data_IF_345828338627
#
_entry.id   IF_345828338627
#
_cell.length_a   1.000
_cell.length_b   1.000
_cell.length_c   1.000
_cell.angle_alpha   90.00
_cell.angle_beta   90.00
_cell.angle_gamma   90.00
#
_symmetry.space_group_name_H-M   'P 1'
#
loop_
_entity.id
_entity.type
_entity.pdbx_description
1 polymer ?
#
# COMPACT_ATOMS: atom_id res chain seq x y z
N UNK A 1 -8.66 16.74 10.36
CA UNK A 1 -8.44 16.22 9.37
C UNK A 1 -8.57 14.51 10.06
N UNK A 2 -9.64 13.69 10.29
CA UNK A 2 -9.47 12.39 10.89
C UNK A 2 -8.47 11.42 10.51
N UNK A 3 -7.21 11.29 10.86
CA UNK A 3 -6.26 9.73 10.07
C UNK A 3 -6.90 9.02 10.93
N UNK A 4 -7.79 8.06 9.93
CA UNK A 4 -7.66 6.68 10.21
C UNK A 4 -6.79 5.79 10.03
N UNK A 5 -6.19 5.12 10.81
CA UNK A 5 -4.72 3.88 10.54
C UNK A 5 -5.78 2.02 10.44
N UNK A 6 -6.47 2.48 9.47
CA UNK A 6 -6.85 1.23 9.02
C UNK A 6 -6.78 1.27 7.17
N UNK A 7 -6.33 0.29 6.83
CA UNK A 7 -6.51 0.30 5.57
C UNK A 7 -7.95 -0.56 4.79
N UNK A 8 -8.92 -0.58 5.49
CA UNK A 8 -10.43 -0.72 5.44
C UNK A 8 -11.02 1.11 5.17
N UNK A 9 -11.80 0.39 4.04
CA UNK A 9 -12.84 1.34 3.25
C UNK A 9 -13.84 1.70 3.20
N UNK A 10 -14.94 2.22 4.19
CA UNK A 10 -16.37 2.35 4.29
C UNK A 10 -16.91 2.91 3.07
N UNK A 11 -17.83 2.15 2.71
CA UNK A 11 -18.76 2.99 1.26
C UNK A 11 -19.29 3.83 1.53
N UNK A 12 -18.86 5.34 0.92
CA UNK A 12 -19.76 6.37 1.17
C UNK A 12 -21.26 6.32 0.90
N UNK A 13 -21.08 5.59 -0.34
CA UNK A 13 -22.53 5.80 -0.74
C UNK A 13 -23.41 4.50 0.23
N UNK A 14 -23.45 3.39 0.62
CA UNK A 14 -24.02 2.42 1.02
C UNK A 14 -23.62 2.18 2.49
N UNK A 15 -22.53 2.77 3.53
CA UNK A 15 -22.14 2.64 4.69
C UNK A 15 -21.64 0.80 4.68
N UNK A 16 -21.07 0.04 3.99
CA UNK A 16 -20.78 -0.99 3.84
C UNK A 16 -19.39 -0.78 4.09
N UNK A 17 -18.68 -1.52 5.46
CA UNK A 17 -17.29 -1.41 5.73
C UNK A 17 -16.48 -2.67 4.78
N UNK A 18 -15.12 -2.61 5.19
CA UNK A 18 -14.11 -4.32 4.84
C UNK A 18 -13.92 -4.43 3.60
N UNK A 19 -13.73 -2.90 2.63
CA UNK A 19 -13.29 -2.83 1.57
C UNK A 19 -11.89 -2.59 1.34
N UNK A 20 -11.07 -3.10 0.85
CA UNK A 20 -9.26 -2.98 0.40
C UNK A 20 -8.85 -2.76 -0.44
N UNK A 21 -8.08 -1.50 -1.00
CA UNK A 21 -7.47 -1.33 -2.08
C UNK A 21 -6.38 -2.66 -2.58
N UNK A 22 -6.28 -2.48 -3.89
CA UNK A 22 -5.25 -4.03 -4.21
C UNK A 22 -4.13 -3.79 -3.54
N UNK A 23 -3.15 -4.27 -4.05
CA UNK A 23 -1.96 -4.35 -3.40
C UNK A 23 -1.22 -3.40 -4.52
N UNK A 24 -1.07 -3.56 -5.58
CA UNK A 24 -0.59 -3.34 -6.81
C UNK A 24 -1.38 -2.10 -7.05
N UNK A 25 -2.46 -1.80 -6.94
CA UNK A 25 -2.80 -0.27 -7.81
C UNK A 25 -2.58 0.57 -6.43
N UNK A 26 -2.24 0.56 -5.20
CA UNK A 26 -2.60 1.51 -4.07
C UNK A 26 -0.80 1.77 -4.17
N UNK A 27 -0.11 1.60 -4.91
CA UNK A 27 1.53 1.76 -5.24
C UNK A 27 1.28 2.60 -6.54
N UNK A 28 0.04 3.16 -7.17
CA UNK A 28 0.03 4.21 -8.13
C UNK A 28 -0.90 5.51 -7.16
N UNK A 29 -0.89 6.47 -8.09
CA UNK A 29 -1.60 7.74 -7.76
C UNK A 29 -2.62 7.61 -7.55
N UNK A 30 -3.72 6.71 -8.25
CA UNK A 30 -5.29 6.45 -8.46
C UNK A 30 -5.82 5.17 -7.90
N UNK A 31 -6.46 4.99 -6.98
CA UNK A 31 -6.50 3.74 -6.89
C UNK A 31 -8.47 3.62 -7.08
N UNK A 32 -8.86 2.48 -7.65
CA UNK A 32 -10.41 2.45 -7.40
C UNK A 32 -10.83 0.71 -7.42
N UNK A 33 -11.93 0.65 -5.96
CA UNK A 33 -12.63 -0.54 -5.56
C UNK A 33 -14.01 -0.25 -6.32
N UNK A 34 -14.71 -1.80 -6.16
CA UNK A 34 -15.34 -1.70 -6.44
C UNK A 34 -16.14 -2.19 -5.02
N UNK A 35 -17.41 -1.57 -4.07
CA UNK A 35 -18.24 -1.78 -3.52
C UNK A 35 -18.43 -3.26 -3.50
N UNK A 36 -18.83 -4.21 -2.22
CA UNK A 36 -18.97 -5.51 -2.09
C UNK A 36 -20.86 -5.48 -1.70
N UNK A 37 -21.21 -4.39 -1.39
CA UNK A 37 -22.68 -3.81 -1.52
C UNK A 37 -23.46 -3.31 -2.77
N UNK A 38 -23.14 -2.07 -2.63
CA UNK A 38 -23.96 -1.49 -3.44
C UNK A 38 -23.13 -1.24 -5.34
N UNK A 39 -21.99 -1.91 -5.31
CA UNK A 39 -21.18 -2.35 -6.45
C UNK A 39 -20.60 -1.15 -7.36
N UNK A 40 -21.27 0.32 -6.38
CA UNK A 40 -20.64 1.54 -7.04
C UNK A 40 -18.88 1.74 -6.88
N UNK A 41 -17.97 2.35 -7.75
CA UNK A 41 -16.85 2.28 -7.84
C UNK A 41 -16.28 3.32 -6.97
N UNK A 42 -15.80 3.21 -5.47
CA UNK A 42 -14.66 3.65 -4.60
C UNK A 42 -13.27 4.22 -5.64
N UNK A 43 -12.98 5.32 -5.28
CA UNK A 43 -12.04 5.91 -5.75
C UNK A 43 -10.95 6.64 -5.27
N UNK A 44 -9.93 6.61 -4.73
CA UNK A 44 -9.21 7.35 -3.78
C UNK A 44 -7.47 7.84 -5.20
N UNK A 45 -7.66 8.89 -5.11
CA UNK A 45 -6.46 10.13 -5.51
C UNK A 45 -5.49 10.77 -4.77
N UNK A 46 -4.70 10.44 -4.50
CA UNK A 46 -3.42 10.98 -3.56
C UNK A 46 -2.94 12.39 -5.01
N UNK A 47 -2.96 13.62 -3.93
CA UNK A 47 -2.26 14.80 -3.77
C UNK A 47 -1.02 14.16 -5.04
N UNK A 48 -0.37 14.88 -5.43
CA UNK A 48 1.26 14.72 -6.21
C UNK A 48 2.39 15.07 -4.69
N UNK A 49 1.95 15.71 -3.84
CA UNK A 49 2.72 15.53 -2.97
C UNK A 49 3.06 14.46 -2.15
N UNK A 50 1.63 14.04 -1.37
CA UNK A 50 1.25 12.36 -1.21
C UNK A 50 1.82 11.21 -1.88
N UNK A 51 1.82 11.29 -2.75
CA UNK A 51 2.20 10.36 -4.29
C UNK A 51 3.94 10.86 -3.98
N UNK A 52 4.85 11.69 -4.28
CA UNK A 52 6.04 11.92 -4.03
C UNK A 52 6.68 11.57 -2.45
N UNK A 53 5.46 11.48 -1.57
CA UNK A 53 6.20 10.88 -0.17
C UNK A 53 6.19 9.44 -0.50
N UNK A 54 5.07 8.64 -0.92
CA UNK A 54 4.68 7.53 -1.17
C UNK A 54 6.36 6.40 -1.63
N UNK A 55 6.70 7.07 -3.08
CA UNK A 55 7.69 7.15 -3.39
C UNK A 55 9.06 7.15 -3.45
N UNK A 56 9.57 8.42 -2.51
CA UNK A 56 10.20 8.49 -1.66
C UNK A 56 10.38 7.36 -0.43
N UNK A 57 9.15 6.86 0.63
CA UNK A 57 9.03 6.28 1.77
C UNK A 57 9.86 4.95 1.10
N UNK A 58 8.68 4.55 -0.40
CA UNK A 58 9.69 3.09 -1.34
C UNK A 58 10.88 2.76 -1.23
N UNK A 59 11.57 4.09 -1.90
CA UNK A 59 12.53 4.09 -2.17
C UNK A 59 13.52 3.84 -0.92
N UNK A 60 13.82 4.38 0.03
CA UNK A 60 14.14 4.42 1.21
C UNK A 60 14.27 2.80 1.44
N UNK A 61 12.64 2.35 2.05
CA UNK A 61 13.14 0.53 2.15
C UNK A 61 13.86 0.20 0.87
N UNK A 62 13.60 0.03 -0.28
CA UNK A 62 14.15 -0.42 -1.49
C UNK A 62 15.68 -0.65 -1.28
N UNK A 63 16.16 0.71 -0.81
CA UNK A 63 18.03 0.66 -0.35
C UNK A 63 18.44 0.15 0.69
N UNK A 64 17.76 0.13 1.53
CA UNK A 64 17.41 -0.54 2.91
C UNK A 64 17.51 -2.27 2.96
N UNK A 65 16.32 -2.62 2.22
CA UNK A 65 16.32 -4.07 2.02
C UNK A 65 16.76 -4.73 1.15
N UNK A 66 16.97 -4.22 -0.18
CA UNK A 66 17.39 -4.25 -1.30
C UNK A 66 19.14 -4.67 -0.99
N UNK A 67 20.03 -4.13 -0.47
CA UNK A 67 21.58 -3.84 -0.31
C UNK A 67 20.89 -5.52 0.81
N UNK A 68 20.16 -5.62 1.90
CA UNK A 68 20.09 -7.26 2.44
C UNK A 68 19.77 -8.35 1.31
N UNK A 69 19.19 -7.90 0.42
CA UNK A 69 18.66 -8.99 -0.47
C UNK A 69 19.70 -9.42 -1.28
N UNK A 70 20.23 -8.15 -1.73
CA UNK A 70 21.26 -8.46 -3.05
C UNK A 70 22.63 -9.11 -2.09
N UNK A 71 23.06 -8.89 -0.46
CA UNK A 71 24.10 -9.74 -0.10
C UNK A 71 23.65 -11.26 0.28
N UNK A 72 22.36 -10.94 0.72
CA UNK A 72 21.68 -12.58 0.91
C UNK A 72 21.56 -13.69 -0.30
N UNK A 73 21.06 -13.01 -1.60
CA UNK A 73 21.65 -13.71 -2.86
C UNK A 73 23.45 -14.18 -3.12
N UNK A 74 23.77 -13.78 -2.42
CA UNK A 74 25.22 -13.49 -3.26
C UNK A 74 25.89 -14.48 -2.34
N UNK A 75 25.69 -14.57 -0.98
CA UNK A 75 25.77 -15.33 0.69
C UNK A 75 25.48 -16.96 0.01
N UNK A 76 24.34 -16.93 -0.76
CA UNK A 76 23.24 -17.84 -0.61
C UNK A 76 22.93 -18.20 0.39
N UNK A 77 22.11 -17.61 1.14
CA UNK A 77 21.31 -17.59 2.31
C UNK A 77 20.09 -17.23 1.94
N UNK A 78 19.15 -17.99 1.20
CA UNK A 78 17.90 -17.88 0.66
C UNK A 78 16.89 -17.74 1.38
N UNK A 79 17.23 -17.85 3.28
CA UNK A 79 16.06 -17.84 4.31
C UNK A 79 16.03 -16.40 4.73
N UNK A 80 17.20 -15.41 4.66
CA UNK A 80 17.08 -14.26 4.55
C UNK A 80 16.93 -13.20 3.89
N UNK A 81 16.90 -13.80 1.92
CA UNK A 81 16.75 -13.40 1.22
C UNK A 81 15.27 -13.35 0.90
N UNK A 82 14.53 -14.86 1.52
CA UNK A 82 12.85 -14.45 1.36
C UNK A 82 12.04 -13.50 2.81
N UNK A 83 13.10 -14.17 3.93
CA UNK A 83 12.66 -12.66 4.68
C UNK A 83 12.81 -11.13 4.51
N UNK A 84 13.84 -10.61 3.92
CA UNK A 84 14.00 -9.39 3.29
C UNK A 84 12.75 -8.80 2.55
N UNK A 85 12.76 -10.28 1.34
CA UNK A 85 11.16 -9.67 0.46
C UNK A 85 9.92 -9.75 1.08
N UNK A 86 9.66 -10.50 1.87
CA UNK A 86 8.34 -10.92 2.64
C UNK A 86 8.34 -9.02 3.62
N UNK A 87 9.57 -8.99 4.18
CA UNK A 87 9.46 -7.29 5.23
C UNK A 87 9.29 -6.50 4.35
N UNK A 88 10.02 -6.23 3.14
CA UNK A 88 9.54 -5.20 2.08
C UNK A 88 8.04 -5.02 1.98
N UNK A 89 7.25 -6.41 1.40
CA UNK A 89 5.93 -6.14 1.31
C UNK A 89 4.82 -5.73 2.30
N UNK A 90 5.17 -6.13 3.15
CA UNK A 90 4.41 -6.52 4.95
C UNK A 90 5.09 -4.49 5.01
N UNK A 91 5.91 -3.71 5.14
CA UNK A 91 6.06 -2.21 5.25
C UNK A 91 5.53 -1.12 3.87
N UNK A 92 5.74 -2.11 2.74
CA UNK A 92 4.58 -0.88 1.55
C UNK A 92 3.76 -1.20 1.73
N UNK A 93 3.03 -2.09 1.56
CA UNK A 93 1.24 -2.48 1.29
C UNK A 93 0.98 -2.07 1.94
N UNK A 94 0.69 -1.83 3.73
CA UNK A 94 -0.71 -1.53 4.43
C UNK A 94 -0.03 -0.15 4.21
N UNK A 95 0.97 0.54 4.54
CA UNK A 95 0.81 2.33 4.86
C UNK A 95 0.21 2.67 3.15
N UNK A 96 0.58 1.86 2.12
CA UNK A 96 0.11 2.39 1.69
C UNK A 96 -1.43 2.35 0.76
N UNK A 97 -1.87 1.87 1.30
CA UNK A 97 -3.64 0.92 1.39
C UNK A 97 -4.09 2.24 2.71
N UNK A 98 -3.18 2.64 3.87
CA UNK A 98 -3.99 3.57 4.24
C UNK A 98 -4.05 4.59 4.39
N UNK A 99 -3.22 5.22 3.36
CA UNK A 99 -3.06 6.67 2.90
C UNK A 99 -4.30 6.89 1.66
N UNK A 100 -4.48 5.15 0.47
CA UNK A 100 -5.72 5.50 -0.26
C UNK A 100 -6.89 5.71 0.46
N UNK A 101 -6.97 4.82 1.56
CA UNK A 101 -7.98 4.55 2.31
C UNK A 101 -8.48 5.99 2.91
N UNK A 102 -7.59 6.50 3.53
CA UNK A 102 -7.69 8.22 4.15
C UNK A 102 -8.03 9.19 2.76
N UNK A 103 -8.06 9.07 1.96
CA UNK A 103 -8.12 9.58 0.23
C UNK A 103 -9.84 9.42 -0.48
N UNK A 104 -10.46 7.77 0.27
CA UNK A 104 -11.28 7.22 -0.73
C UNK A 104 -12.72 8.03 -0.49
N UNK A 105 -13.23 8.34 -2.01
CA UNK A 105 -14.33 8.97 -2.28
C UNK A 105 -15.44 7.94 -3.27
#
# INVERSE_FOLDING_TARGET
MKFRFSTRVTCPSCGVDGQTFSASQCLTRTCSISCIGCKKTITSKLSLVEYLALVVYIHVLTIALGATLLFSLLSGNWFVAAAAAALFFFLVIPPAQIWHANRAR
#
